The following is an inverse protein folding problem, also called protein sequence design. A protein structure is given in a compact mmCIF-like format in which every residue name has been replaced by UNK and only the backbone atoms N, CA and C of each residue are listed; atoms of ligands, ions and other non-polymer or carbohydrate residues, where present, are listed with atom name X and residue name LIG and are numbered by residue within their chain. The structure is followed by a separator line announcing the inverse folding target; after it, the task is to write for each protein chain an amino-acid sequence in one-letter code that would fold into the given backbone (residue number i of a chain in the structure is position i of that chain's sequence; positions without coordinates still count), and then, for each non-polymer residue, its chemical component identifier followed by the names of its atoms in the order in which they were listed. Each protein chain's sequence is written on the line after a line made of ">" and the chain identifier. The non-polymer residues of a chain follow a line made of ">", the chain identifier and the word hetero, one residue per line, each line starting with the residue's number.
data_IF_653789737038
#
_entry.id   IF_653789737038
#
_cell.length_a   1.000
_cell.length_b   1.000
_cell.length_c   1.000
_cell.angle_alpha   90.00
_cell.angle_beta   90.00
_cell.angle_gamma   90.00
#
_symmetry.space_group_name_H-M   'P 1'
#
loop_
_entity.id
_entity.type
_entity.pdbx_description
1 polymer ?
#
# COMPACT_ATOMS: atom_id res chain seq x y z
N UNK A 1 -13.75 -11.73 20.67
CA UNK A 1 -13.82 -12.02 19.27
C UNK A 1 -12.98 -12.69 18.76
N UNK A 2 -13.40 -14.02 17.74
CA UNK A 2 -12.46 -14.95 17.64
C UNK A 2 -11.09 -14.74 16.65
N UNK A 3 -10.45 -15.94 16.78
CA UNK A 3 -9.54 -15.43 16.13
C UNK A 3 -10.04 -15.65 14.74
N UNK A 4 -10.84 -16.86 14.26
CA UNK A 4 -11.59 -16.60 12.94
C UNK A 4 -11.97 -15.70 12.04
N UNK A 5 -12.66 -14.75 13.26
CA UNK A 5 -13.07 -13.34 12.65
C UNK A 5 -11.50 -12.73 11.95
N UNK A 6 -10.80 -12.81 12.54
CA UNK A 6 -9.79 -11.70 11.98
C UNK A 6 -8.84 -12.35 10.82
N UNK A 7 -10.01 -14.11 9.91
CA UNK A 7 -9.14 -14.66 9.11
C UNK A 7 -9.06 -13.29 7.77
N UNK A 8 -8.11 -13.87 7.15
CA UNK A 8 -7.59 -12.91 5.69
C UNK A 8 -8.51 -13.74 4.86
N UNK A 9 -9.81 -14.34 4.92
CA UNK A 9 -10.63 -14.84 3.66
C UNK A 9 -11.50 -14.14 4.18
N UNK A 10 -11.93 -13.40 5.28
CA UNK A 10 -12.50 -13.13 5.64
C UNK A 10 -13.01 -11.34 4.94
N UNK A 11 -11.69 -10.74 4.44
CA UNK A 11 -11.54 -9.26 3.71
C UNK A 11 -12.24 -9.51 2.58
N UNK A 12 -12.67 -7.95 2.44
CA UNK A 12 -13.41 -7.33 1.33
C UNK A 12 -12.94 -7.46 -0.32
N UNK A 13 -11.69 -8.05 -0.47
CA UNK A 13 -10.37 -7.88 -1.75
C UNK A 13 -10.77 -9.37 -2.39
N UNK A 14 -10.28 -8.68 -3.61
CA UNK A 14 -10.00 -10.31 -4.95
C UNK A 14 -9.64 -11.39 -4.11
N UNK A 15 -10.03 -12.36 -4.44
CA UNK A 15 -9.33 -13.63 -3.84
C UNK A 15 -7.91 -13.60 -4.15
N UNK A 16 -7.53 -13.46 -5.51
CA UNK A 16 -6.01 -13.25 -5.89
C UNK A 16 -5.05 -12.28 -4.74
N UNK A 17 -5.59 -11.44 -4.07
CA UNK A 17 -4.86 -10.44 -3.08
C UNK A 17 -5.13 -11.11 -1.91
N UNK A 18 -5.81 -12.28 -1.36
CA UNK A 18 -6.15 -12.63 -0.81
C UNK A 18 -5.18 -13.74 -0.44
N UNK A 19 -4.89 -14.62 -1.87
CA UNK A 19 -3.84 -15.72 -2.25
C UNK A 19 -2.87 -14.98 -1.88
N UNK A 20 -2.01 -14.27 -3.15
CA UNK A 20 -0.71 -13.21 -2.64
C UNK A 20 -0.71 -13.68 -0.94
N UNK A 21 -1.36 -12.92 0.07
CA UNK A 21 -0.74 -12.80 1.66
C UNK A 21 -1.07 -13.81 2.35
N UNK A 22 -1.55 -14.94 1.38
CA UNK A 22 -1.16 -16.31 2.78
C UNK A 22 -0.05 -16.94 2.13
N UNK A 23 0.03 -17.25 0.65
CA UNK A 23 0.89 -17.75 0.05
C UNK A 23 2.51 -17.60 0.15
N UNK A 24 2.26 -16.30 -0.08
CA UNK A 24 3.69 -15.45 -0.04
C UNK A 24 4.30 -14.76 0.73
N UNK A 25 3.21 -14.33 2.20
CA UNK A 25 3.49 -13.74 3.06
C UNK A 25 3.30 -14.46 4.58
N UNK A 26 2.25 -15.44 4.40
CA UNK A 26 2.36 -16.58 5.38
C UNK A 26 1.31 -15.91 6.27
N UNK A 27 0.46 -14.61 5.58
CA UNK A 27 -0.38 -14.25 6.48
C UNK A 27 -2.00 -14.96 6.55
N UNK A 28 -2.18 -15.18 7.68
CA UNK A 28 -3.41 -15.94 7.56
C UNK A 28 -4.64 -15.04 8.71
N UNK A 29 -4.30 -14.67 9.30
CA UNK A 29 -4.99 -13.88 10.27
C UNK A 29 -4.29 -12.50 10.36
N UNK A 30 -5.36 -11.18 10.84
CA UNK A 30 -4.87 -9.95 11.06
C UNK A 30 -4.61 -9.68 12.68
N UNK A 31 -3.80 -9.28 13.02
CA UNK A 31 -3.67 -9.09 14.45
C UNK A 31 -4.72 -7.87 14.73
N UNK A 32 -5.33 -7.80 16.05
CA UNK A 32 -6.25 -7.27 16.76
C UNK A 32 -6.20 -5.63 16.54
N UNK A 33 -5.40 -4.89 16.30
CA UNK A 33 -5.28 -3.67 15.82
C UNK A 33 -5.28 -3.25 14.51
N UNK A 34 -4.83 -4.57 13.39
CA UNK A 34 -5.05 -4.12 11.93
C UNK A 34 -6.82 -4.82 11.91
N UNK A 35 -7.50 -5.63 12.06
CA UNK A 35 -8.61 -6.12 12.12
C UNK A 35 -9.83 -4.93 12.74
N UNK A 36 -9.63 -4.05 13.61
CA UNK A 36 -10.50 -2.73 13.81
C UNK A 36 -10.27 -1.66 12.47
N UNK A 37 -8.86 -1.76 12.56
CA UNK A 37 -9.03 -0.70 11.57
C UNK A 37 -10.13 -1.49 10.11
N UNK A 38 -10.30 -2.04 9.75
CA UNK A 38 -10.84 -2.71 8.95
C UNK A 38 -11.78 -2.07 7.99
N UNK A 39 -12.89 -2.34 9.22
CA UNK A 39 -14.73 -1.74 9.08
C UNK A 39 -14.57 -0.53 8.62
N UNK A 40 -14.09 0.77 9.30
CA UNK A 40 -13.78 1.71 8.62
C UNK A 40 -12.97 1.98 7.45
N UNK A 41 -12.02 1.14 6.73
CA UNK A 41 -10.94 1.05 5.89
C UNK A 41 -11.98 0.98 5.04
N UNK A 42 -13.01 -0.60 4.72
CA UNK A 42 -13.95 -0.94 3.82
C UNK A 42 -14.86 0.05 3.24
N UNK A 43 -15.05 0.88 4.84
CA UNK A 43 -16.13 2.21 4.41
C UNK A 43 -15.85 3.54 4.07
N UNK A 44 -14.46 3.07 3.21
CA UNK A 44 -13.52 4.31 2.48
C UNK A 44 -13.46 5.23 3.40
N UNK A 45 -13.61 5.52 4.80
CA UNK A 45 -13.23 6.14 5.84
C UNK A 45 -11.66 6.50 5.91
N UNK A 46 -11.02 7.88 6.08
CA UNK A 46 -9.70 8.27 6.42
C UNK A 46 -9.63 7.81 7.60
N UNK A 47 -8.13 7.26 7.84
CA UNK A 47 -8.22 5.91 9.05
C UNK A 47 -6.85 6.83 9.59
N UNK A 48 -6.85 7.30 10.98
CA UNK A 48 -5.46 7.86 11.50
C UNK A 48 -4.74 6.15 12.32
N UNK A 49 -3.76 5.45 12.40
CA UNK A 49 -3.88 4.17 12.66
C UNK A 49 -2.24 4.60 13.74
N UNK A 50 -2.68 4.05 15.17
CA UNK A 50 -1.30 4.94 15.62
C UNK A 50 -1.16 3.12 16.31
N UNK A 51 -0.34 2.22 16.12
CA UNK A 51 0.19 1.08 16.36
C UNK A 51 1.58 1.19 16.95
N UNK A 52 1.99 1.00 18.09
CA UNK A 52 3.35 0.41 18.63
C UNK A 52 4.19 -0.58 17.45
N UNK A 53 5.21 0.10 17.20
CA UNK A 53 6.55 -0.77 16.15
C UNK A 53 6.15 -0.99 14.76
N UNK A 54 6.74 -1.50 14.31
CA UNK A 54 6.90 -1.29 12.51
C UNK A 54 6.04 -2.70 12.37
N UNK A 55 5.64 -3.39 12.86
CA UNK A 55 4.97 -4.63 12.76
C UNK A 55 3.16 -4.47 12.18
N UNK A 56 2.61 -4.45 11.34
CA UNK A 56 1.71 -3.95 10.89
C UNK A 56 0.68 -2.65 10.74
N UNK A 57 1.30 -1.74 10.52
CA UNK A 57 0.97 -0.73 9.63
C UNK A 57 0.90 -1.00 8.18
N UNK A 58 2.26 -1.07 8.00
CA UNK A 58 1.88 -1.42 6.93
C UNK A 58 1.12 -2.45 5.94
N UNK A 59 0.79 -3.82 6.54
CA UNK A 59 -0.30 -4.42 6.04
C UNK A 59 -1.61 -3.55 5.86
N UNK A 60 -2.11 -2.74 6.55
CA UNK A 60 -3.47 -2.06 6.74
C UNK A 60 -3.30 -1.27 5.59
N UNK A 61 -2.08 -0.06 5.18
CA UNK A 61 -2.02 0.82 4.52
C UNK A 61 -1.80 -0.31 2.91
N UNK A 62 -1.32 -1.07 2.70
CA UNK A 62 -1.11 -2.25 1.39
C UNK A 62 -2.74 -2.76 1.54
N UNK A 63 -3.68 -3.07 2.44
CA UNK A 63 -4.85 -3.72 2.05
C UNK A 63 -5.94 -2.29 1.68
N UNK A 64 -5.65 -1.66 2.38
CA UNK A 64 -6.10 0.19 2.01
C UNK A 64 -5.89 0.52 0.18
N UNK A 65 -4.95 0.82 0.00
CA UNK A 65 -4.69 0.23 -1.38
C UNK A 65 -5.26 -0.40 -2.20
N UNK A 66 -5.31 -1.86 -2.26
CA UNK A 66 -6.09 -3.12 -3.15
C UNK A 66 -7.45 -2.79 -2.62
N UNK A 67 -7.70 -2.19 -1.46
CA UNK A 67 -9.29 -1.76 -1.96
C UNK A 67 -9.94 -1.17 -2.71
N UNK A 68 -8.92 0.41 -2.60
CA UNK A 68 -9.55 1.43 -3.87
C UNK A 68 -8.82 1.25 -5.18
N UNK A 69 -7.45 0.38 -5.41
CA UNK A 69 -7.29 0.19 -6.44
C UNK A 69 -8.36 -1.07 -7.27
N UNK A 70 -8.72 -1.98 -6.68
CA UNK A 70 -9.09 -3.08 -6.94
C UNK A 70 -10.83 -3.53 -6.65
N UNK A 71 -11.03 -2.59 -5.95
CA UNK A 71 -12.52 -2.83 -5.54
C UNK A 71 -12.92 -1.58 -6.33
N UNK A 72 -12.81 -0.44 -5.46
CA UNK A 72 -13.73 0.93 -5.85
C UNK A 72 -13.24 1.69 -6.92
N UNK A 73 -12.09 1.94 -7.01
CA UNK A 73 -12.07 3.01 -8.11
C UNK A 73 -10.48 2.10 -9.59
N UNK A 74 -10.69 1.49 -10.27
CA UNK A 74 -10.01 1.06 -10.96
C UNK A 74 -9.67 1.58 -11.99
N UNK A 75 -8.34 2.24 -11.77
CA UNK A 75 -7.69 3.10 -13.16
C UNK A 75 -7.31 4.55 -12.13
N UNK A 76 -7.64 4.55 -11.02
CA UNK A 76 -7.26 5.44 -10.19
C UNK A 76 -5.75 5.10 -9.46
N UNK A 77 -4.95 5.91 -9.03
CA UNK A 77 -3.64 6.25 -8.40
C UNK A 77 -3.34 5.94 -7.04
N UNK A 78 -2.62 5.57 -6.50
CA UNK A 78 -2.18 5.80 -4.97
C UNK A 78 -1.11 6.13 -4.80
N UNK A 79 -0.82 7.08 -3.56
CA UNK A 79 0.57 7.66 -3.58
C UNK A 79 0.81 7.26 -1.90
N UNK A 80 2.16 6.79 -1.76
CA UNK A 80 2.48 5.89 -0.57
C UNK A 80 3.90 7.02 0.12
N UNK A 81 3.77 7.59 0.66
CA UNK A 81 4.19 8.49 1.55
C UNK A 81 5.51 8.05 2.58
N UNK A 82 6.39 8.40 2.64
CA UNK A 82 7.55 8.02 3.65
C UNK A 82 8.71 9.24 3.99
N UNK A 83 9.31 9.11 5.04
CA UNK A 83 10.06 10.14 5.14
C UNK A 83 10.91 9.88 5.08
N UNK A 84 12.12 8.77 4.59
CA UNK A 84 13.26 8.68 4.32
C UNK A 84 13.39 7.88 3.18
N UNK A 85 14.55 7.98 2.22
CA UNK A 85 14.70 7.47 1.32
C UNK A 85 15.09 5.82 1.23
N UNK A 86 15.32 5.67 2.34
CA UNK A 86 16.00 3.92 2.85
C UNK A 86 14.27 3.03 2.89
N UNK A 87 13.43 3.80 3.64
CA UNK A 87 12.30 3.42 3.42
C UNK A 87 11.25 3.21 2.34
N UNK A 88 11.44 4.43 1.33
CA UNK A 88 10.81 4.28 0.36
C UNK A 88 11.32 3.00 -0.80
N UNK A 89 12.52 3.04 -0.54
CA UNK A 89 13.40 1.74 -1.00
C UNK A 89 12.55 -0.05 -0.81
N UNK A 90 12.53 -0.08 0.54
CA UNK A 90 12.18 -1.04 1.19
C UNK A 90 10.71 -1.08 0.69
N UNK A 91 9.94 -0.14 1.15
CA UNK A 91 8.27 -0.10 0.78
C UNK A 91 8.24 -0.71 -0.96
N UNK A 92 9.10 0.02 -1.89
CA UNK A 92 8.96 -0.54 -3.23
C UNK A 92 9.20 -1.90 -3.43
N UNK A 93 10.20 -2.54 -2.72
CA UNK A 93 10.36 -3.85 -3.11
C UNK A 93 9.33 -4.80 -2.26
N UNK A 94 8.75 -4.45 -1.20
CA UNK A 94 7.37 -4.95 -0.79
C UNK A 94 6.05 -4.70 -1.90
N UNK A 95 5.70 -3.88 -2.29
CA UNK A 95 4.77 -3.32 -3.35
C UNK A 95 5.16 -3.68 -4.96
N UNK A 96 6.42 -4.09 -5.10
CA UNK A 96 6.71 -4.72 -6.18
C UNK A 96 6.41 -5.92 -6.13
N UNK A 97 6.67 -6.75 -5.25
CA UNK A 97 5.98 -7.67 -5.27
C UNK A 97 4.63 -8.56 -5.13
N UNK A 98 3.54 -7.38 -4.78
CA UNK A 98 2.51 -7.46 -4.97
C UNK A 98 1.65 -7.10 -5.83
N UNK A 99 2.48 -6.30 -7.00
CA UNK A 99 2.02 -5.92 -8.45
C UNK A 99 2.42 -6.81 -8.85
N UNK A 100 3.58 -7.61 -8.79
CA UNK A 100 3.85 -8.40 -9.75
C UNK A 100 2.45 -9.60 -10.35
N UNK A 101 2.31 -9.85 -8.66
CA UNK A 101 1.45 -10.65 -8.24
C UNK A 101 -0.40 -10.21 -9.10
N UNK A 102 -0.76 -9.06 -9.04
CA UNK A 102 -1.64 -8.49 -9.27
C UNK A 102 -1.73 -7.63 -10.55
N UNK A 103 -0.86 -7.77 -11.05
CA UNK A 103 -1.19 -6.97 -12.27
C UNK A 103 -1.09 -5.58 -12.03
N UNK A 104 -0.77 -4.56 -11.24
CA UNK A 104 -0.22 -3.43 -10.44
C UNK A 104 1.37 -3.07 -10.80
N UNK A 105 1.29 -1.81 -11.10
CA UNK A 105 2.57 -0.90 -11.57
C UNK A 105 3.01 -0.19 -10.82
N UNK A 106 4.53 -0.04 -10.22
CA UNK A 106 5.01 0.19 -8.97
C UNK A 106 6.03 1.41 -9.16
N UNK A 107 5.40 2.46 -8.78
CA UNK A 107 6.52 3.37 -9.05
C UNK A 107 7.97 3.84 -7.93
N UNK A 108 8.74 4.40 -8.35
CA UNK A 108 9.59 5.22 -7.40
C UNK A 108 10.31 6.28 -7.19
N UNK A 109 9.54 7.32 -6.65
CA UNK A 109 10.47 8.67 -6.57
C UNK A 109 11.08 9.29 -5.32
N UNK A 110 12.34 8.98 -5.68
CA UNK A 110 13.24 9.26 -4.18
C UNK A 110 14.67 9.60 -5.23
N UNK A 111 15.06 11.18 -4.34
CA UNK A 111 15.99 11.87 -5.06
C UNK A 111 16.20 12.62 -6.24
N UNK A 112 16.75 13.39 -6.02
CA UNK A 112 16.88 14.35 -7.73
C UNK A 112 17.67 13.95 -9.15
N UNK A 113 18.15 12.57 -8.84
CA UNK A 113 19.09 11.88 -10.18
C UNK A 113 17.57 11.29 -10.44
N UNK A 114 17.42 10.95 -12.04
CA UNK A 114 16.72 10.25 -12.61
C UNK A 114 16.70 9.05 -12.20
N UNK A 115 18.13 8.43 -11.86
CA UNK A 115 18.13 6.99 -12.26
C UNK A 115 17.75 6.72 -10.83
N UNK A 116 16.82 7.27 -9.47
CA UNK A 116 16.40 6.92 -8.48
C UNK A 116 14.94 7.01 -8.63
N UNK A 117 14.39 7.49 -9.97
CA UNK A 117 13.06 7.87 -10.07
C UNK A 117 12.39 6.58 -10.99
N UNK A 118 12.04 5.54 -11.01
CA UNK A 118 11.40 4.79 -11.31
C UNK A 118 9.96 4.41 -11.90
N UNK A 119 9.47 4.75 -13.52
CA UNK A 119 8.01 4.44 -13.81
C UNK A 119 7.18 5.42 -13.05
N UNK A 120 7.24 6.71 -12.63
CA UNK A 120 6.38 7.57 -11.98
C UNK A 120 4.93 8.04 -12.57
N UNK A 121 5.39 8.37 -13.72
CA UNK A 121 4.18 8.71 -14.34
C UNK A 121 3.21 7.36 -14.76
N UNK A 122 3.96 5.93 -14.81
CA UNK A 122 2.90 5.29 -15.68
C UNK A 122 2.34 4.13 -14.40
N UNK A 123 2.66 4.43 -13.38
CA UNK A 123 2.17 3.59 -12.00
C UNK A 123 1.23 3.45 -11.31
N UNK A 124 0.61 2.52 -10.71
CA UNK A 124 -0.77 2.48 -10.01
C UNK A 124 -0.25 2.60 -9.10
N UNK A 125 0.51 2.40 -8.51
CA UNK A 125 1.30 2.79 -6.61
C UNK A 125 2.43 3.79 -6.80
N UNK A 126 2.50 4.79 -6.40
CA UNK A 126 3.99 5.35 -6.06
C UNK A 126 4.37 5.72 -5.00
N UNK A 127 5.68 4.99 -4.69
CA UNK A 127 6.01 5.35 -3.48
C UNK A 127 7.62 6.24 -3.47
N UNK A 128 6.95 7.40 -2.67
CA UNK A 128 7.95 8.87 -2.34
C UNK A 128 8.10 9.00 -1.43
N UNK A 129 9.10 9.95 -1.08
CA UNK A 129 9.82 10.84 -0.19
C UNK A 129 8.45 12.45 -0.45
N UNK A 130 8.58 12.91 0.73
CA UNK A 130 7.53 13.94 0.49
C UNK A 130 7.98 14.94 0.19
N UNK A 131 9.51 14.97 0.22
CA UNK A 131 10.12 16.37 -0.87
C UNK A 131 9.77 16.21 -1.90
N UNK A 132 10.30 14.64 -2.64
CA UNK A 132 10.00 14.43 -4.09
C UNK A 132 8.46 14.89 -4.24
N UNK A 133 7.92 14.03 -3.79
CA UNK A 133 6.04 14.47 -3.87
C UNK A 133 5.91 16.16 -4.31
N UNK A 134 6.37 16.92 -3.26
CA UNK A 134 6.38 18.56 -3.73
C UNK A 134 6.87 19.00 -4.92
N UNK A 135 7.97 18.71 -5.27
CA UNK A 135 8.39 18.57 -6.21
C UNK A 135 8.07 18.01 -7.63
N UNK A 136 7.81 17.20 -7.37
CA UNK A 136 6.94 16.14 -8.58
C UNK A 136 5.30 17.31 -8.84
N UNK A 137 4.63 17.72 -7.58
CA UNK A 137 3.10 18.47 -8.06
C UNK A 137 3.78 19.97 -8.34
N UNK A 138 4.82 20.63 -7.80
CA UNK A 138 5.11 21.85 -8.35
C UNK A 138 5.93 21.67 -10.20
N UNK A 139 6.46 20.73 -10.44
CA UNK A 139 6.91 20.97 -11.25
C UNK A 139 5.80 20.73 -12.72
N UNK A 140 4.70 20.34 -12.40
CA UNK A 140 3.56 19.41 -13.17
C UNK A 140 2.23 20.67 -13.08
N UNK A 141 2.40 21.43 -12.27
CA UNK A 141 1.28 22.40 -11.76
C UNK A 141 0.96 23.52 -13.36
N UNK A 142 2.79 23.39 -13.70
CA UNK A 142 3.27 24.68 -14.39
C UNK A 142 2.53 24.17 -16.23
#
# INVERSE_FOLDING_TARGET
>A
MGEEERSIHNLSLPKKAIDFFESEWGIERLHPPQFEAMGPLFDQHNILLAIPTASGKSLVAYIAILNQLLNHNPGSRAVYIVPLKALASEKFEELKEIGQHLGLKIGLGIGDATSEAKNIDDSDILICTSEKLDSLMRSRSE
#
